data_IF_431847559191
#
_entry.id   IF_431847559191
#
_cell.length_a   1.000
_cell.length_b   1.000
_cell.length_c   1.000
_cell.angle_alpha   90.00
_cell.angle_beta   90.00
_cell.angle_gamma   90.00
#
_symmetry.space_group_name_H-M   'P 1'
#
loop_
_entity.id
_entity.type
_entity.pdbx_description
1 polymer ?
#
# COMPACT_ATOMS: atom_id res chain seq x y z
N UNK A 1 11.27 16.68 -10.32
CA UNK A 1 10.47 15.84 -9.83
C UNK A 1 9.15 15.94 -10.35
N UNK A 2 8.33 14.82 -11.04
CA UNK A 2 6.93 14.89 -11.54
C UNK A 2 6.25 14.41 -10.62
N UNK A 3 4.82 15.23 -10.63
CA UNK A 3 3.60 15.24 -9.59
C UNK A 3 3.49 13.73 -9.05
N UNK A 4 3.37 13.24 -10.38
CA UNK A 4 3.65 11.50 -10.57
C UNK A 4 4.34 11.10 -9.32
N UNK A 5 5.50 11.34 -9.50
CA UNK A 5 7.14 10.60 -8.53
C UNK A 5 6.48 11.10 -7.07
N UNK A 6 5.92 12.33 -7.06
CA UNK A 6 5.21 12.48 -5.61
C UNK A 6 4.44 11.76 -4.69
N UNK A 7 3.32 11.63 -5.80
CA UNK A 7 2.09 10.29 -5.21
C UNK A 7 2.17 9.25 -5.63
N UNK A 8 3.83 8.38 -6.26
CA UNK A 8 4.09 7.47 -6.37
C UNK A 8 4.84 7.12 -4.89
N UNK A 9 5.71 7.89 -4.52
CA UNK A 9 6.28 7.75 -3.27
C UNK A 9 5.35 7.92 -1.86
N UNK A 10 4.23 8.26 -2.38
CA UNK A 10 3.16 8.75 -0.97
C UNK A 10 2.39 7.49 -1.01
N UNK A 11 2.24 6.97 -2.54
CA UNK A 11 1.65 5.44 -2.33
C UNK A 11 2.20 4.09 -1.69
N UNK A 12 3.59 4.53 -1.97
CA UNK A 12 4.44 3.32 -1.46
C UNK A 12 4.86 3.01 0.21
N UNK A 13 5.05 4.74 0.44
CA UNK A 13 5.14 4.96 2.17
C UNK A 13 4.43 4.59 3.03
N UNK A 14 2.86 4.71 2.25
CA UNK A 14 1.21 4.56 2.85
C UNK A 14 1.23 3.15 2.92
N UNK A 15 1.34 2.33 1.46
CA UNK A 15 1.51 1.03 1.85
C UNK A 15 2.31 0.43 3.12
N UNK A 16 3.49 0.55 3.00
CA UNK A 16 4.17 0.38 3.92
C UNK A 16 3.86 0.57 5.31
N UNK A 17 3.22 2.10 5.80
CA UNK A 17 2.23 1.79 6.94
C UNK A 17 1.17 1.31 6.84
N UNK A 18 0.41 0.63 6.19
CA UNK A 18 -0.86 -0.38 6.38
C UNK A 18 -0.32 -1.26 6.02
N UNK A 19 0.74 -2.03 6.06
CA UNK A 19 1.33 -3.20 5.93
C UNK A 19 2.18 -3.38 7.83
N UNK A 20 2.63 -2.43 8.15
CA UNK A 20 2.66 -2.37 9.35
C UNK A 20 1.41 -2.01 10.27
N UNK A 21 0.50 -1.74 10.22
CA UNK A 21 -0.67 -1.68 11.09
C UNK A 21 -1.03 -3.02 11.14
N UNK A 22 -1.39 -3.46 9.60
CA UNK A 22 -2.19 -4.48 9.70
C UNK A 22 -1.05 -5.67 10.44
N UNK A 23 0.08 -5.73 10.20
CA UNK A 23 0.88 -6.67 11.06
C UNK A 23 0.57 -6.58 12.62
N UNK A 24 0.57 -5.49 13.24
CA UNK A 24 0.37 -4.98 14.56
C UNK A 24 -1.03 -4.98 14.92
N UNK A 25 -1.98 -5.22 13.98
CA UNK A 25 -3.18 -5.49 14.29
C UNK A 25 -3.31 -7.38 14.61
N UNK A 26 -2.48 -8.21 13.62
CA UNK A 26 -2.51 -9.48 13.48
C UNK A 26 -1.85 -9.77 14.87
N UNK A 27 -1.37 -9.25 16.03
CA UNK A 27 -0.41 -9.21 16.90
C UNK A 27 -1.75 -9.16 18.07
N UNK A 28 -2.35 -8.00 17.91
CA UNK A 28 -3.32 -7.89 19.18
C UNK A 28 -4.71 -9.31 18.54
N UNK A 29 -4.56 -9.86 17.72
CA UNK A 29 -5.38 -10.99 17.57
C UNK A 29 -7.08 -10.29 16.85
N UNK A 30 -6.96 -8.70 16.30
CA UNK A 30 -7.90 -8.37 15.10
C UNK A 30 -7.75 -8.95 13.59
N UNK A 31 -8.49 -9.67 13.65
CA UNK A 31 -8.23 -10.60 12.40
C UNK A 31 -8.94 -9.11 10.84
N UNK A 32 -10.17 -8.53 11.44
CA UNK A 32 -10.77 -7.94 10.54
C UNK A 32 -9.69 -6.59 10.55
N UNK A 33 -9.72 -5.80 10.83
CA UNK A 33 -8.54 -4.85 11.11
C UNK A 33 -7.14 -5.16 10.52
N UNK A 34 -6.74 -5.78 10.91
CA UNK A 34 -5.54 -6.16 9.90
C UNK A 34 -6.13 -6.87 8.47
N UNK A 35 -6.90 -7.66 7.98
CA UNK A 35 -7.48 -7.85 6.80
C UNK A 35 -7.29 -6.23 5.58
N UNK A 36 -8.10 -5.58 6.53
CA UNK A 36 -8.27 -4.64 6.15
C UNK A 36 -7.19 -3.45 5.55
N UNK A 37 -5.77 -3.81 6.38
CA UNK A 37 -5.40 -2.81 6.61
C UNK A 37 -4.18 -3.30 5.45
N UNK A 38 -3.48 -4.74 5.27
CA UNK A 38 -3.32 -6.11 4.38
C UNK A 38 -3.84 -5.07 2.94
N UNK A 39 -5.30 -5.44 2.11
CA UNK A 39 -5.83 -4.79 1.36
C UNK A 39 -5.74 -3.52 1.15
N UNK A 40 -5.77 -2.56 2.32
CA UNK A 40 -5.44 -1.34 1.41
C UNK A 40 -4.24 -0.67 1.14
N UNK A 41 -3.04 -1.78 1.88
CA UNK A 41 -1.71 -1.59 1.56
C UNK A 41 -1.04 -1.96 0.23
N UNK A 42 -1.87 -3.55 0.10
CA UNK A 42 -1.99 -4.08 -0.86
C UNK A 42 -2.14 -3.14 -2.50
N UNK A 43 -3.42 -2.78 -1.97
CA UNK A 43 -3.70 -1.47 -3.13
C UNK A 43 -3.51 -0.64 -3.30
N UNK A 44 -2.63 0.17 -2.38
CA UNK A 44 -1.79 1.39 -2.94
C UNK A 44 -0.03 1.05 -3.16
N UNK A 45 0.25 -0.16 -3.07
CA UNK A 45 1.14 -0.28 -3.52
C UNK A 45 1.34 -0.82 -5.21
N UNK A 46 -0.09 -1.15 -5.41
CA UNK A 46 -0.25 -1.72 -6.77
C UNK A 46 -0.52 -0.45 -7.71
N UNK A 47 -1.02 0.64 -6.94
CA UNK A 47 -1.47 1.79 -7.46
C UNK A 47 -0.13 2.78 -8.34
N UNK A 48 0.65 2.75 -7.13
CA UNK A 48 2.39 3.21 -7.11
C UNK A 48 3.23 2.59 -8.30
N UNK A 49 3.08 1.24 -8.30
CA UNK A 49 3.97 0.49 -9.10
C UNK A 49 3.20 1.00 -10.72
N UNK A 50 1.99 1.01 -10.82
CA UNK A 50 0.87 1.26 -12.05
C UNK A 50 1.57 2.79 -12.58
N UNK A 51 1.90 4.15 -11.79
CA UNK A 51 1.69 5.16 -12.08
C UNK A 51 3.50 5.46 -12.28
N UNK A 52 4.29 4.18 -11.76
CA UNK A 52 5.93 4.56 -12.05
C UNK A 52 6.15 3.66 -13.79
N UNK A 53 4.81 2.61 -13.85
CA UNK A 53 5.42 1.75 -15.30
C UNK A 53 3.57 1.93 -15.88
N UNK A 54 3.54 2.68 -16.57
CA UNK A 54 2.27 2.88 -17.29
C UNK A 54 2.33 1.70 -18.24
N UNK A 55 1.81 0.51 -18.08
CA UNK A 55 1.58 -0.34 -19.33
C UNK A 55 2.22 -1.89 -18.76
N UNK A 56 2.72 -1.68 -17.44
CA UNK A 56 2.38 -3.11 -17.05
C UNK A 56 0.94 -3.93 -16.91
N UNK A 57 0.90 -4.42 -17.66
CA UNK A 57 -0.35 -5.72 -17.58
C UNK A 57 0.15 -6.79 -16.74
N UNK A 58 -0.63 -7.39 -15.74
CA UNK A 58 -0.90 -8.60 -14.87
C UNK A 58 -0.74 -9.38 -15.99
#
# INVERSE_FOLDING_TARGET
MQVLDVLAVLLVLGAAAAFTFGALALTRSNDVEALYFLVIGAVALRAGVQIVRPGASL
#
